data_IF_694590847556
#
_entry.id   IF_694590847556
#
_cell.length_a   1.000
_cell.length_b   1.000
_cell.length_c   1.000
_cell.angle_alpha   90.00
_cell.angle_beta   90.00
_cell.angle_gamma   90.00
#
_symmetry.space_group_name_H-M   'P 1'
#
loop_
_entity.id
_entity.type
_entity.pdbx_description
1 polymer ?
#
# COMPACT_ATOMS: atom_id res chain seq x y z
N UNK A 1 12.22 4.04 -1.32
CA UNK A 1 10.84 3.93 -0.42
C UNK A 1 10.13 2.23 -0.63
N UNK A 2 10.36 1.61 -1.81
CA UNK A 2 9.96 0.13 -2.37
C UNK A 2 11.17 -0.65 -2.12
N UNK A 3 12.29 -0.48 -1.56
CA UNK A 3 13.06 -1.49 -1.24
C UNK A 3 13.14 -1.47 0.06
N UNK A 4 12.20 -0.63 0.98
CA UNK A 4 12.26 -0.59 2.73
C UNK A 4 11.24 -1.41 2.73
N UNK A 5 10.06 -1.59 1.51
CA UNK A 5 8.92 -2.66 1.98
C UNK A 5 9.36 -4.03 1.28
N UNK A 6 10.32 -4.33 0.44
CA UNK A 6 11.08 -5.62 0.40
C UNK A 6 11.51 -6.06 1.67
N UNK A 7 12.52 -4.97 2.10
CA UNK A 7 13.30 -5.32 3.27
C UNK A 7 12.19 -5.63 4.38
N UNK A 8 11.75 -5.24 4.38
CA UNK A 8 10.08 -5.52 5.47
C UNK A 8 9.77 -6.66 5.76
N UNK A 9 9.09 -6.99 3.94
CA UNK A 9 8.82 -8.57 4.23
C UNK A 9 9.96 -9.58 4.12
N UNK A 10 11.14 -9.48 3.60
CA UNK A 10 12.06 -9.96 3.78
C UNK A 10 12.82 -10.23 5.04
N UNK A 11 13.13 -8.71 6.47
CA UNK A 11 13.82 -8.81 7.32
C UNK A 11 12.59 -9.89 8.28
N UNK A 12 11.49 -9.57 8.10
CA UNK A 12 10.19 -11.13 8.99
C UNK A 12 10.91 -12.62 8.98
N UNK A 13 11.61 -12.37 7.86
CA UNK A 13 11.82 -13.99 7.83
C UNK A 13 13.56 -14.27 7.92
N UNK A 14 14.19 -12.65 8.20
CA UNK A 14 15.47 -12.91 8.48
C UNK A 14 16.66 -13.26 9.60
N UNK A 15 15.88 -12.74 10.88
CA UNK A 15 15.79 -13.06 12.07
C UNK A 15 16.82 -14.33 12.53
N UNK A 16 17.12 -15.04 11.49
CA UNK A 16 18.61 -16.10 11.62
C UNK A 16 18.86 -16.37 10.48
N UNK A 17 20.00 -15.61 10.18
CA UNK A 17 20.62 -15.86 8.56
C UNK A 17 21.11 -17.12 8.27
N UNK A 18 20.18 -18.31 8.02
CA UNK A 18 20.28 -19.84 7.62
C UNK A 18 20.79 -19.77 5.94
N UNK A 19 20.79 -18.21 5.49
CA UNK A 19 21.63 -17.92 4.44
C UNK A 19 22.99 -18.57 4.51
N UNK A 20 23.33 -19.38 2.79
CA UNK A 20 25.00 -19.39 3.23
C UNK A 20 25.40 -17.84 2.42
N UNK A 21 27.11 -17.74 2.10
CA UNK A 21 27.59 -16.36 1.88
C UNK A 21 26.75 -16.13 0.28
N UNK A 22 27.00 -17.38 -0.89
CA UNK A 22 26.43 -17.61 -1.48
C UNK A 22 25.02 -17.34 -1.90
N UNK A 23 24.23 -17.63 -1.17
CA UNK A 23 22.61 -17.34 -1.11
C UNK A 23 22.53 -16.13 -0.76
N UNK A 24 22.99 -15.31 0.25
CA UNK A 24 23.19 -13.59 0.20
C UNK A 24 24.16 -13.01 -0.97
N UNK A 25 24.87 -13.41 -1.42
CA UNK A 25 25.30 -12.91 -2.67
C UNK A 25 24.08 -12.69 -3.97
N UNK A 26 23.50 -13.81 -4.26
CA UNK A 26 22.52 -14.42 -5.30
C UNK A 26 21.30 -13.48 -4.87
N UNK A 27 20.56 -13.08 -3.31
CA UNK A 27 19.62 -12.66 -3.04
C UNK A 27 20.13 -11.26 -2.95
N UNK A 28 21.53 -10.20 -2.98
CA UNK A 28 21.88 -9.23 -3.47
C UNK A 28 21.81 -8.94 -4.75
N UNK A 29 22.43 -10.11 -5.88
CA UNK A 29 22.43 -9.86 -7.28
C UNK A 29 20.58 -9.51 -7.54
N UNK A 30 19.64 -10.31 -7.15
CA UNK A 30 18.59 -10.26 -7.60
C UNK A 30 17.76 -8.89 -7.00
N UNK A 31 17.87 -8.68 -5.94
CA UNK A 31 17.66 -7.43 -5.00
C UNK A 31 18.05 -6.10 -6.32
N UNK A 32 18.93 -6.11 -6.65
CA UNK A 32 19.90 -5.66 -7.46
C UNK A 32 18.79 -5.46 -8.84
N UNK A 33 18.67 -6.38 -9.46
CA UNK A 33 18.32 -6.48 -10.90
C UNK A 33 17.21 -5.53 -11.12
N UNK A 34 17.19 -4.34 -11.70
CA UNK A 34 16.38 -3.22 -12.14
C UNK A 34 15.65 -3.89 -13.37
N UNK A 35 15.57 -4.90 -13.87
CA UNK A 35 14.42 -5.42 -14.93
C UNK A 35 13.36 -5.65 -14.22
N UNK A 36 13.53 -6.63 -13.57
CA UNK A 36 11.88 -7.37 -12.50
C UNK A 36 11.64 -6.16 -11.61
N UNK A 37 10.61 -7.05 -11.18
CA UNK A 37 9.66 -6.89 -9.98
C UNK A 37 9.31 -7.72 -9.39
N UNK A 38 9.35 -7.69 -7.67
CA UNK A 38 8.92 -8.52 -6.72
C UNK A 38 8.29 -8.58 -6.17
N UNK A 39 6.64 -8.47 -5.84
CA UNK A 39 6.16 -8.44 -4.99
C UNK A 39 5.02 -9.29 -4.98
N UNK A 40 4.61 -9.55 -3.70
CA UNK A 40 3.18 -10.38 -3.21
C UNK A 40 2.49 -10.28 -3.77
N UNK A 41 1.49 -11.60 -3.99
CA UNK A 41 0.60 -11.96 -4.92
C UNK A 41 -0.61 -11.36 -3.90
N UNK A 42 -1.64 -10.73 -4.77
CA UNK A 42 -3.62 -10.22 -4.18
C UNK A 42 -3.64 -11.32 -3.37
N UNK A 43 -3.75 -12.56 -3.55
CA UNK A 43 -3.91 -13.62 -2.49
C UNK A 43 -2.73 -15.10 -2.33
N UNK A 44 -3.71 -15.67 -1.17
CA UNK A 44 -2.65 -17.20 -1.08
C UNK A 44 -0.88 -17.20 -0.46
N UNK A 45 -0.43 -15.44 -0.79
CA UNK A 45 0.51 -15.34 0.19
C UNK A 45 1.97 -15.24 -0.54
N UNK A 46 1.27 -16.05 -1.94
CA UNK A 46 2.49 -16.59 -3.23
C UNK A 46 3.32 -15.18 -3.52
N UNK A 47 4.64 -15.13 -4.00
CA UNK A 47 5.43 -14.60 -4.27
C UNK A 47 5.58 -14.54 -5.65
N UNK A 48 5.50 -13.20 -6.35
CA UNK A 48 5.80 -12.98 -8.20
C UNK A 48 7.19 -12.24 -8.24
N UNK A 49 7.77 -12.95 -9.09
CA UNK A 49 8.59 -12.31 -9.88
C UNK A 49 8.34 -12.03 -11.37
N UNK A 50 8.59 -11.16 -11.85
CA UNK A 50 7.74 -10.86 -12.84
C UNK A 50 8.87 -9.40 -13.65
N UNK A 51 8.60 -9.41 -15.20
CA UNK A 51 9.75 -8.34 -16.00
C UNK A 51 8.78 -7.03 -15.69
N UNK A 52 10.28 -6.01 -15.01
CA UNK A 52 9.38 -4.51 -15.20
C UNK A 52 8.84 -4.17 -15.87
N UNK A 53 8.74 -4.53 -17.77
CA UNK A 53 8.42 -4.37 -18.64
C UNK A 53 6.79 -4.10 -18.90
N UNK A 54 6.26 -5.54 -18.33
CA UNK A 54 5.13 -6.32 -18.33
C UNK A 54 4.43 -5.56 -16.29
N UNK A 55 4.65 -5.66 -16.04
CA UNK A 55 4.28 -4.34 -14.38
C UNK A 55 4.07 -3.07 -14.49
N UNK A 56 4.94 -2.12 -15.41
CA UNK A 56 4.76 -0.98 -16.18
C UNK A 56 3.66 -1.07 -17.04
N UNK A 57 3.49 -1.92 -18.06
CA UNK A 57 2.48 -1.96 -19.02
C UNK A 57 1.00 -1.94 -18.03
N UNK A 58 0.77 -2.92 -16.95
CA UNK A 58 -0.52 -3.26 -16.67
C UNK A 58 -0.94 -1.93 -15.36
N UNK A 59 0.43 -1.15 -15.06
CA UNK A 59 0.15 0.18 -14.39
C UNK A 59 -0.25 0.72 -15.15
N UNK A 60 0.17 1.29 -16.24
CA UNK A 60 -0.41 2.40 -17.43
C UNK A 60 -1.34 1.68 -18.05
N UNK A 61 -2.03 0.67 -17.77
CA UNK A 61 -2.42 -0.05 -18.71
C UNK A 61 -3.96 0.73 -17.89
N UNK A 62 -3.93 1.05 -16.76
CA UNK A 62 -5.02 0.89 -15.83
C UNK A 62 -5.14 2.46 -15.24
N UNK A 63 -3.98 3.28 -15.28
CA UNK A 63 -3.79 4.76 -15.03
C UNK A 63 -4.49 5.34 -16.13
N UNK A 64 -4.22 5.14 -17.32
CA UNK A 64 -4.75 5.57 -18.61
C UNK A 64 -6.65 5.40 -18.80
N UNK A 65 -6.85 4.71 -17.82
CA UNK A 65 -8.81 4.34 -18.15
C UNK A 65 -9.08 5.63 -17.61
N UNK A 66 -9.32 6.40 -18.84
CA UNK A 66 -10.15 7.43 -18.37
C UNK A 66 -11.76 7.72 -18.02
N UNK A 67 -12.01 6.44 -17.98
CA UNK A 67 -13.82 6.26 -17.28
C UNK A 67 -13.51 5.92 -16.13
N UNK A 68 -12.24 5.95 -15.23
CA UNK A 68 -11.88 6.29 -13.65
C UNK A 68 -11.28 7.24 -13.30
N UNK A 69 -9.90 7.55 -14.22
CA UNK A 69 -8.63 8.46 -13.88
C UNK A 69 -8.86 9.25 -14.54
N UNK A 70 -8.26 10.96 -14.18
CA UNK A 70 -8.35 11.75 -14.69
C UNK A 70 -6.99 12.45 -14.52
N UNK A 71 -6.14 12.87 -15.36
CA UNK A 71 -4.78 13.36 -15.53
C UNK A 71 -4.84 14.78 -14.05
N UNK A 72 -4.30 14.86 -13.30
CA UNK A 72 -4.31 16.57 -12.58
C UNK A 72 -3.38 17.15 -13.51
N UNK A 73 -3.90 18.65 -13.98
CA UNK A 73 -2.67 19.83 -14.34
C UNK A 73 -2.06 20.23 -13.69
N UNK A 74 -1.95 19.57 -12.11
CA UNK A 74 -0.66 19.91 -11.01
C UNK A 74 -1.16 19.29 -9.75
N UNK A 75 -0.01 19.04 -9.09
CA UNK A 75 -0.22 18.63 -7.45
C UNK A 75 -1.01 19.45 -6.45
N UNK A 76 -2.30 18.42 -6.83
CA UNK A 76 -2.95 19.27 -5.62
C UNK A 76 -2.78 18.98 -4.17
N UNK A 77 -2.08 18.63 -3.47
CA UNK A 77 -1.47 18.66 -2.07
C UNK A 77 -1.82 19.85 -1.52
N UNK A 78 -0.94 21.21 -1.83
CA UNK A 78 -1.66 22.25 -0.75
C UNK A 78 -3.26 22.48 -0.61
N UNK A 79 -3.88 22.59 -2.06
CA UNK A 79 -5.02 22.42 -1.81
C UNK A 79 -5.94 21.60 -1.18
N UNK A 80 -5.68 20.92 -0.89
CA UNK A 80 -6.73 19.23 -0.07
C UNK A 80 -6.18 19.48 1.54
N UNK A 81 -4.63 20.06 1.44
CA UNK A 81 -4.30 20.60 3.19
C UNK A 81 -4.76 21.95 3.49
N UNK A 82 -5.13 22.65 3.08
CA UNK A 82 -6.13 24.15 3.13
C UNK A 82 -7.45 23.64 3.49
N UNK A 83 -8.50 22.43 2.30
CA UNK A 83 -9.21 21.87 2.81
C UNK A 83 -9.56 21.45 4.11
N UNK A 84 -8.83 20.43 4.30
CA UNK A 84 -8.68 19.75 5.80
C UNK A 84 -8.55 20.21 7.06
N UNK A 85 -7.58 21.51 6.86
CA UNK A 85 -7.51 22.53 8.00
C UNK A 85 -8.50 22.85 8.60
N UNK A 86 -9.85 23.47 7.47
CA UNK A 86 -10.76 24.32 7.37
C UNK A 86 -12.03 23.23 7.92
N UNK A 87 -11.89 22.32 7.61
CA UNK A 87 -13.12 20.75 7.83
C UNK A 87 -12.06 20.26 9.21
N UNK A 88 -10.97 20.48 9.45
CA UNK A 88 -10.66 20.33 11.33
C UNK A 88 -11.32 21.47 12.11
N UNK A 89 -11.22 22.82 11.46
CA UNK A 89 -11.60 23.78 12.23
C UNK A 89 -13.03 23.83 12.33
N UNK A 90 -13.88 23.60 11.45
CA UNK A 90 -15.38 23.45 11.64
C UNK A 90 -15.63 21.98 12.72
N UNK A 91 -14.95 21.18 12.65
CA UNK A 91 -15.49 20.17 13.43
C UNK A 91 -14.71 20.42 15.04
N UNK A 92 -14.22 21.13 14.85
CA UNK A 92 -13.87 21.50 16.75
C UNK A 92 -12.68 21.02 17.37
N UNK A 93 -11.95 20.37 16.37
CA UNK A 93 -10.85 18.78 16.56
C UNK A 93 -9.96 19.82 16.75
N UNK A 94 -9.07 18.85 17.86
CA UNK A 94 -7.30 19.23 18.30
C UNK A 94 -6.28 18.47 17.65
N UNK A 95 -6.96 17.34 16.57
CA UNK A 95 -5.79 16.75 15.62
C UNK A 95 -4.56 17.69 15.32
N UNK A 96 -3.62 16.95 15.92
CA UNK A 96 -2.19 17.15 14.65
C UNK A 96 -2.18 16.85 13.52
N UNK A 97 -2.22 17.54 12.08
CA UNK A 97 -1.33 16.96 11.07
C UNK A 97 -0.41 17.51 10.70
N UNK A 98 0.41 16.15 10.33
CA UNK A 98 1.72 16.46 10.22
C UNK A 98 2.30 15.52 8.78
N UNK A 99 2.64 16.53 8.11
CA UNK A 99 2.44 15.61 6.23
C UNK A 99 3.79 15.29 6.15
N UNK A 100 3.84 14.24 5.34
CA UNK A 100 5.26 13.65 5.10
C UNK A 100 5.24 12.89 3.97
N UNK A 101 4.09 12.40 3.45
CA UNK A 101 4.53 11.57 1.83
C UNK A 101 3.38 11.95 1.03
N UNK A 102 3.46 12.03 -0.64
CA UNK A 102 2.38 12.06 -1.28
C UNK A 102 2.42 10.30 -1.79
N UNK A 103 1.06 9.74 -1.42
CA UNK A 103 0.45 8.72 -1.84
C UNK A 103 0.98 7.63 -2.85
N UNK A 104 1.34 6.70 -2.89
CA UNK A 104 1.93 6.00 -3.66
C UNK A 104 1.07 5.11 -4.58
N UNK A 105 1.08 5.20 -5.98
CA UNK A 105 0.26 3.93 -6.62
C UNK A 105 1.10 2.81 -7.29
N UNK A 106 0.55 1.44 -6.76
CA UNK A 106 1.17 0.20 -7.22
C UNK A 106 0.01 -0.65 -7.57
N UNK A 107 1.12 -1.88 -8.11
CA UNK A 107 -0.27 -3.05 -8.01
C UNK A 107 0.01 -4.61 -7.50
N UNK A 108 -0.77 -4.88 -6.66
CA UNK A 108 -0.71 -6.68 -6.29
C UNK A 108 -0.75 -7.50 -7.40
N UNK A 109 -0.19 -8.49 -8.12
CA UNK A 109 -0.79 -9.32 -8.88
C UNK A 109 -1.53 -10.02 -9.07
N UNK A 110 -2.95 -10.54 -9.29
CA UNK A 110 -3.71 -11.25 -9.34
C UNK A 110 -3.71 -12.37 -10.06
N UNK A 111 -3.24 -13.79 -9.14
CA UNK A 111 -2.79 -14.95 -9.84
C UNK A 111 -4.04 -15.98 -10.36
N UNK A 112 -5.07 -15.01 -10.87
CA UNK A 112 -5.78 -15.92 -12.11
C UNK A 112 -5.22 -16.54 -13.23
N UNK A 113 -4.07 -15.96 -14.01
CA UNK A 113 -3.64 -16.67 -15.38
C UNK A 113 -2.03 -16.25 -14.89
N UNK A 114 -1.23 -17.07 -15.96
CA UNK A 114 0.75 -16.90 -15.58
C UNK A 114 0.55 -16.11 -16.75
N UNK A 115 -0.65 -15.49 -18.12
CA UNK A 115 -0.37 -14.78 -19.18
C UNK A 115 -1.05 -13.55 -18.36
N UNK A 116 -0.25 -12.33 -18.56
CA UNK A 116 -0.73 -11.33 -17.94
C UNK A 116 -1.38 -10.79 -17.35
N UNK A 117 -1.11 -11.53 -15.79
CA UNK A 117 -2.17 -11.58 -14.72
C UNK A 117 -2.38 -9.65 -14.65
N UNK A 118 -3.71 -9.39 -14.32
CA UNK A 118 -4.16 -8.61 -13.87
C UNK A 118 -3.37 -8.01 -12.71
N UNK A 119 -3.51 -6.59 -12.19
CA UNK A 119 -3.07 -5.74 -10.93
C UNK A 119 -4.51 -5.34 -10.08
N UNK A 120 -4.00 -5.68 -8.98
CA UNK A 120 -5.48 -5.15 -7.80
C UNK A 120 -4.76 -3.45 -7.86
N UNK A 121 -4.86 -2.60 -8.01
CA UNK A 121 -4.66 -1.29 -8.20
C UNK A 121 -4.64 -0.88 -6.40
N UNK A 122 -3.25 -0.32 -5.79
CA UNK A 122 -3.52 0.40 -4.56
C UNK A 122 -2.58 1.64 -4.69
N UNK A 123 -3.38 2.53 -3.89
CA UNK A 123 -2.71 3.83 -3.44
C UNK A 123 -2.22 3.39 -1.91
N UNK A 124 -1.22 3.26 -1.43
CA UNK A 124 -0.46 3.79 -0.21
C UNK A 124 -0.94 5.27 0.22
N UNK A 125 -1.60 5.21 1.09
CA UNK A 125 -2.01 6.66 1.79
C UNK A 125 -1.29 6.57 3.19
N UNK A 126 -0.41 5.65 3.43
CA UNK A 126 -0.01 5.34 5.01
C UNK A 126 1.31 6.76 4.84
N UNK A 127 1.39 7.48 6.19
CA UNK A 127 1.87 8.78 6.17
C UNK A 127 1.82 10.04 4.90
N UNK A 128 0.71 9.67 4.68
CA UNK A 128 -0.14 10.59 3.62
C UNK A 128 -1.07 11.69 4.12
N UNK A 129 -1.16 12.81 3.53
CA UNK A 129 -1.98 13.47 3.75
C UNK A 129 -3.71 13.32 4.44
N UNK A 130 -3.97 12.37 3.84
CA UNK A 130 -5.17 12.00 4.74
C UNK A 130 -5.20 11.04 6.13
N UNK A 131 -3.89 10.27 6.46
CA UNK A 131 -3.63 9.33 7.39
C UNK A 131 -4.42 9.94 8.93
N UNK A 132 -4.27 11.01 9.11
CA UNK A 132 -4.37 11.86 10.36
C UNK A 132 -6.15 11.45 10.64
N UNK A 133 -6.60 12.01 9.17
CA UNK A 133 -8.23 11.64 9.06
C UNK A 133 -8.46 10.78 9.53
N UNK A 134 -7.70 9.60 9.07
CA UNK A 134 -8.27 8.04 8.83
C UNK A 134 -8.14 7.64 10.39
N UNK A 135 -7.50 8.08 10.83
CA UNK A 135 -7.26 7.77 12.60
C UNK A 135 -7.93 8.40 14.03
N UNK A 136 -8.69 9.43 12.94
CA UNK A 136 -9.66 10.26 13.71
C UNK A 136 -10.93 9.69 14.02
N UNK A 137 -11.17 9.46 12.39
CA UNK A 137 -12.50 8.92 11.89
C UNK A 137 -12.46 7.24 12.95
N UNK A 138 -11.65 6.85 12.74
CA UNK A 138 -11.23 5.71 13.57
C UNK A 138 -11.58 5.71 15.12
N UNK A 139 -10.57 6.57 15.51
CA UNK A 139 -10.68 6.98 17.01
C UNK A 139 -12.31 7.15 17.70
N UNK A 140 -12.97 8.04 17.12
CA UNK A 140 -14.49 8.08 17.21
C UNK A 140 -15.10 7.19 16.84
N UNK A 141 -15.27 5.99 15.52
CA UNK A 141 -15.87 4.97 15.93
C UNK A 141 -15.81 4.01 16.38
N UNK A 142 -14.91 3.70 16.87
CA UNK A 142 -13.76 2.27 17.51
C UNK A 142 -15.11 2.23 18.78
N UNK A 143 -15.23 2.91 19.72
CA UNK A 143 -15.96 2.87 20.88
C UNK A 143 -17.23 2.44 20.68
N UNK A 144 -18.10 2.74 19.35
CA UNK A 144 -19.72 2.71 18.74
C UNK A 144 -19.20 1.38 18.25
N UNK A 145 -18.49 0.83 17.20
CA UNK A 145 -17.86 -0.56 16.21
C UNK A 145 -18.26 -1.20 17.74
N UNK A 146 -17.18 -1.43 18.72
CA UNK A 146 -17.36 -2.30 19.77
C UNK A 146 -18.28 -2.64 20.25
N UNK A 147 -19.14 -1.29 20.44
CA UNK A 147 -20.45 -1.96 21.01
C UNK A 147 -21.52 -2.16 20.72
N UNK A 148 -21.10 -2.70 18.71
CA UNK A 148 -22.14 -3.86 18.84
C UNK A 148 -22.11 -5.06 18.89
N UNK A 149 -23.21 -5.53 18.76
CA UNK A 149 -23.28 -7.32 19.47
C UNK A 149 -22.84 -7.93 18.03
N UNK A 150 -22.23 -7.40 16.93
CA UNK A 150 -22.13 -8.20 15.57
C UNK A 150 -20.35 -8.09 15.85
N UNK A 151 -19.82 -7.46 17.01
CA UNK A 151 -18.08 -6.56 16.74
C UNK A 151 -17.48 -8.03 16.79
N UNK A 152 -16.96 -8.37 16.01
CA UNK A 152 -15.85 -9.56 15.66
C UNK A 152 -14.47 -9.30 16.91
N UNK A 153 -14.28 -9.92 17.79
CA UNK A 153 -13.58 -9.63 18.92
C UNK A 153 -12.22 -10.45 18.07
N UNK A 154 -12.00 -11.84 18.05
CA UNK A 154 -10.61 -12.64 17.13
C UNK A 154 -11.67 -13.66 16.22
N UNK A 155 -10.81 -14.40 15.40
CA UNK A 155 -10.57 -15.31 15.04
C UNK A 155 -12.36 -16.66 15.23
N UNK A 156 -12.82 -16.90 16.60
CA UNK A 156 -13.01 -17.88 17.64
C UNK A 156 -14.52 -17.45 17.51
N UNK A 157 -14.81 -15.84 17.37
CA UNK A 157 -16.27 -14.96 17.37
C UNK A 157 -16.70 -15.73 15.94
N UNK A 158 -15.51 -16.12 14.70
CA UNK A 158 -16.37 -16.43 13.74
C UNK A 158 -16.72 -18.26 13.74
N UNK A 159 -16.08 -19.35 14.51
CA UNK A 159 -15.89 -20.74 14.68
C UNK A 159 -17.10 -21.20 15.11
#
# INVERSE_FOLDING_TARGET
QEISLLNKGLSFFLTKSILTHSGKEALDELCRNKDIVIKLADKGGGLVIMPRALYNHEVLRQLENTSYYQALPSNPTTQFQSEIKKFIQEARSSIKFSYKEIPVFYILPVLKSLVNPPGRPIVAGNNSLTEPLSNFVDLVLRPLVTSLPSYPRDTADFL
#
